data_IF_469131504960
#
_entry.id   IF_469131504960
#
_cell.length_a   1.000
_cell.length_b   1.000
_cell.length_c   1.000
_cell.angle_alpha   90.00
_cell.angle_beta   90.00
_cell.angle_gamma   90.00
#
_symmetry.space_group_name_H-M   'P 1'
#
loop_
_entity.id
_entity.type
_entity.pdbx_description
1 polymer ?
#
# COMPACT_ATOMS: atom_id res chain seq x y z
N UNK A 1 0.07 24.36 -4.23
CA UNK A 1 0.94 22.97 -3.55
C UNK A 1 0.20 22.40 -3.32
N UNK A 2 0.27 21.43 -4.28
CA UNK A 2 -0.81 20.26 -4.14
C UNK A 2 -1.26 19.94 -2.49
N UNK A 3 -2.17 18.81 -2.51
CA UNK A 3 -3.21 18.83 -1.12
C UNK A 3 -1.82 17.88 -0.23
N UNK A 4 -1.57 16.63 -0.99
CA UNK A 4 -0.16 15.68 -0.54
C UNK A 4 0.88 16.35 0.11
N UNK A 5 1.01 17.61 -1.15
CA UNK A 5 2.10 18.73 -0.59
C UNK A 5 2.34 19.53 1.12
N UNK A 6 0.88 19.57 0.75
CA UNK A 6 0.34 20.27 2.25
C UNK A 6 0.81 19.81 3.42
N UNK A 7 -0.32 18.49 2.80
CA UNK A 7 -0.64 17.81 4.22
C UNK A 7 0.84 16.70 4.62
N UNK A 8 1.71 17.06 4.02
CA UNK A 8 3.44 16.39 4.16
C UNK A 8 3.65 17.88 4.77
N UNK A 9 4.33 18.92 4.61
CA UNK A 9 4.14 20.12 5.07
C UNK A 9 4.00 20.19 6.72
N UNK A 10 2.44 19.61 6.77
CA UNK A 10 1.98 19.45 8.36
C UNK A 10 2.52 18.41 9.36
N UNK A 11 2.49 17.34 8.29
CA UNK A 11 3.24 16.18 9.74
C UNK A 11 4.51 17.06 9.83
N UNK A 12 5.52 17.19 8.62
CA UNK A 12 6.82 18.24 9.02
C UNK A 12 6.80 19.01 10.40
N UNK A 13 5.43 20.07 10.45
CA UNK A 13 5.24 20.90 10.98
C UNK A 13 5.12 20.42 12.76
N UNK A 14 5.09 18.83 13.00
CA UNK A 14 5.06 18.75 14.03
C UNK A 14 6.35 17.78 14.67
N UNK A 15 6.83 17.69 13.91
CA UNK A 15 8.70 17.19 14.27
C UNK A 15 9.43 18.65 14.53
N UNK A 16 10.92 17.85 15.01
CA UNK A 16 12.08 19.14 15.64
C UNK A 16 12.28 19.37 14.08
N UNK A 17 13.13 20.39 14.25
CA UNK A 17 13.66 20.77 12.89
C UNK A 17 14.81 19.99 12.77
N UNK A 18 15.29 18.80 13.74
CA UNK A 18 16.80 17.90 13.49
C UNK A 18 16.17 16.61 13.01
N UNK A 19 14.74 16.67 12.93
CA UNK A 19 14.33 14.61 12.19
C UNK A 19 14.44 14.32 10.68
N UNK A 20 14.59 13.37 10.90
CA UNK A 20 15.74 13.22 9.08
C UNK A 20 14.33 13.38 8.64
N UNK A 21 13.15 13.10 8.87
CA UNK A 21 11.95 13.05 7.78
C UNK A 21 11.74 14.46 6.80
N UNK A 22 12.46 15.41 7.54
CA UNK A 22 12.48 17.15 6.92
C UNK A 22 13.50 16.83 5.77
N UNK A 23 14.55 15.67 5.42
CA UNK A 23 14.96 15.20 4.39
C UNK A 23 14.54 14.37 3.16
N UNK A 24 13.54 13.53 3.79
CA UNK A 24 13.07 12.19 3.51
C UNK A 24 12.34 12.74 1.88
N UNK A 25 12.50 11.75 0.91
CA UNK A 25 11.39 11.57 -0.01
C UNK A 25 10.06 10.83 0.30
N UNK A 26 8.58 11.48 0.03
CA UNK A 26 7.57 10.47 -0.26
C UNK A 26 6.70 10.51 -1.24
N UNK A 27 6.00 8.99 -1.46
CA UNK A 27 5.12 9.08 -2.80
C UNK A 27 3.43 9.41 -2.27
N UNK A 28 2.60 9.88 -2.87
CA UNK A 28 1.43 9.62 -2.81
C UNK A 28 0.75 8.68 -3.75
N UNK A 29 0.06 8.07 -2.81
CA UNK A 29 -1.11 6.77 -3.51
C UNK A 29 -2.46 6.37 -3.36
N UNK A 30 -3.25 5.86 -4.13
CA UNK A 30 -4.24 5.17 -3.28
C UNK A 30 -4.48 3.78 -3.62
N UNK A 31 -4.80 2.93 -2.87
CA UNK A 31 -5.38 1.53 -2.46
C UNK A 31 -5.86 1.32 -4.13
N UNK A 32 -5.87 -0.11 -4.02
CA UNK A 32 -6.60 -0.96 -5.04
C UNK A 32 -6.63 0.06 -6.46
N UNK A 33 -7.36 -0.33 -7.30
CA UNK A 33 -7.62 0.07 -8.42
C UNK A 33 -8.72 0.85 -9.13
N UNK A 34 -9.63 0.97 -8.11
CA UNK A 34 -10.23 2.34 -8.13
C UNK A 34 -10.76 3.46 -7.10
N UNK A 35 -11.56 4.35 -7.73
CA UNK A 35 -12.18 5.38 -6.52
C UNK A 35 -12.49 4.54 -5.22
N UNK A 36 -13.57 3.72 -5.36
CA UNK A 36 -14.22 2.76 -4.49
C UNK A 36 -13.33 1.94 -3.59
N UNK A 37 -12.49 1.30 -4.12
CA UNK A 37 -11.30 0.76 -3.06
C UNK A 37 -10.18 1.69 -2.68
N UNK A 38 -10.11 2.89 -2.88
CA UNK A 38 -9.61 3.60 -2.45
C UNK A 38 -9.82 3.87 -0.87
N UNK A 39 -11.19 4.41 -1.23
CA UNK A 39 -11.98 5.43 -0.20
C UNK A 39 -12.11 3.48 1.01
N UNK A 40 -12.59 1.90 0.40
CA UNK A 40 -12.54 1.16 1.08
C UNK A 40 -11.29 0.72 1.92
N UNK A 41 -10.38 0.78 1.58
CA UNK A 41 -8.93 0.65 2.05
C UNK A 41 -8.39 1.44 2.29
N UNK A 42 -8.54 2.67 2.23
CA UNK A 42 -8.08 3.46 3.18
C UNK A 42 -8.55 4.13 4.86
N UNK A 43 -10.08 3.53 3.95
CA UNK A 43 -10.90 3.38 5.83
C UNK A 43 -10.07 2.18 6.89
N UNK A 44 -10.00 1.23 6.18
CA UNK A 44 -9.20 0.10 7.36
C UNK A 44 -8.10 0.74 7.45
N UNK A 45 -7.03 1.15 7.01
CA UNK A 45 -5.85 2.03 7.31
C UNK A 45 -6.23 2.75 8.91
N UNK A 46 -7.39 3.47 8.30
CA UNK A 46 -7.43 4.81 9.44
C UNK A 46 -7.60 3.48 10.60
N UNK A 47 -8.77 2.95 10.28
CA UNK A 47 -9.16 2.14 11.16
C UNK A 47 -8.23 1.45 12.29
N UNK A 48 -6.73 1.19 11.98
CA UNK A 48 -5.86 -0.08 12.13
C UNK A 48 -6.37 -1.11 11.90
N UNK A 49 -7.00 -1.80 11.12
CA UNK A 49 -7.66 -2.96 10.68
C UNK A 49 -6.55 -3.53 9.83
N UNK A 50 -6.13 -2.47 8.59
CA UNK A 50 -5.28 -2.74 7.55
C UNK A 50 -4.06 -2.74 7.90
N UNK A 51 -2.99 -3.68 8.09
CA UNK A 51 -1.40 -2.70 8.19
C UNK A 51 -0.31 -3.30 7.02
N UNK A 52 -1.03 -4.25 5.94
CA UNK A 52 -0.62 -5.07 5.02
C UNK A 52 -1.04 -4.40 4.09
N UNK A 53 -0.14 -5.01 2.91
CA UNK A 53 -0.62 -4.74 1.31
C UNK A 53 0.28 -5.48 0.18
N UNK A 54 -0.29 -6.03 -0.38
CA UNK A 54 0.47 -6.94 -1.53
C UNK A 54 0.56 -5.84 -2.90
N UNK A 55 1.63 -6.50 -3.87
CA UNK A 55 1.55 -5.80 -4.83
C UNK A 55 2.33 -6.73 -5.89
N UNK A 56 2.53 -6.56 -6.98
CA UNK A 56 2.98 -7.00 -8.20
C UNK A 56 4.46 -6.88 -8.38
N UNK A 57 5.53 -7.49 -8.42
CA UNK A 57 6.95 -7.69 -8.58
C UNK A 57 7.35 -6.62 -10.23
N UNK A 58 6.09 -7.43 -10.88
CA UNK A 58 6.16 -7.44 -12.72
C UNK A 58 5.65 -6.04 -12.77
N UNK A 59 4.58 -4.87 -11.94
CA UNK A 59 4.33 -3.64 -12.33
C UNK A 59 5.40 -2.37 -11.94
N UNK A 60 6.32 -3.27 -10.68
CA UNK A 60 7.56 -2.25 -10.45
C UNK A 60 8.22 -1.97 -11.47
N UNK A 61 8.42 -3.31 -12.21
CA UNK A 61 9.75 -3.54 -13.18
C UNK A 61 9.16 -3.22 -14.57
N UNK A 62 7.79 -3.18 -14.72
CA UNK A 62 7.34 -2.08 -16.16
C UNK A 62 7.40 -0.81 -15.99
N UNK A 63 7.09 -0.05 -14.73
CA UNK A 63 6.99 1.21 -14.45
C UNK A 63 8.32 1.76 -14.29
N UNK A 64 9.56 1.70 -14.23
CA UNK A 64 10.97 1.44 -13.65
C UNK A 64 11.06 1.95 -12.91
N UNK A 65 9.75 1.76 -11.52
CA UNK A 65 9.57 1.82 -10.30
C UNK A 65 10.62 0.70 -9.29
N UNK A 66 11.66 1.11 -8.27
CA UNK A 66 11.78 0.19 -7.46
C UNK A 66 10.53 0.15 -6.71
N UNK A 67 10.79 -1.12 -5.55
CA UNK A 67 10.09 -1.92 -4.74
C UNK A 67 10.64 -1.39 -3.33
N UNK A 68 9.17 -0.77 -2.68
CA UNK A 68 9.60 0.39 -1.63
C UNK A 68 10.54 -0.69 -0.42
N UNK A 69 11.35 -0.16 -0.08
CA UNK A 69 12.29 -0.71 0.79
C UNK A 69 11.46 -0.45 2.21
N UNK A 70 12.52 -0.92 3.35
CA UNK A 70 12.46 -0.83 5.02
C UNK A 70 11.96 0.85 5.00
N UNK A 71 11.32 1.40 5.49
CA UNK A 71 11.62 2.58 5.95
C UNK A 71 10.97 3.78 4.86
N UNK A 72 10.35 3.23 3.57
CA UNK A 72 10.02 4.03 2.53
C UNK A 72 8.71 4.84 3.25
N UNK A 73 8.17 5.79 2.55
CA UNK A 73 7.57 7.09 3.49
C UNK A 73 6.49 7.04 2.09
N UNK A 74 5.20 6.96 2.44
CA UNK A 74 3.89 7.30 1.29
C UNK A 74 2.87 7.73 2.29
N UNK A 75 2.29 8.99 1.75
CA UNK A 75 1.14 9.44 1.62
C UNK A 75 -0.15 9.11 1.08
N UNK A 76 -1.14 7.98 2.01
CA UNK A 76 -2.48 7.34 1.57
C UNK A 76 -3.32 8.32 0.78
N UNK A 77 -3.74 7.94 -0.10
CA UNK A 77 -4.99 9.02 -0.85
C UNK A 77 -6.21 8.51 -0.80
N UNK A 78 -7.13 8.56 -1.01
CA UNK A 78 -8.62 8.52 -0.85
C UNK A 78 -9.17 8.45 -2.28
N UNK A 79 -10.45 8.22 -2.86
CA UNK A 79 -11.01 8.28 -4.29
C UNK A 79 -10.78 9.15 -4.81
N UNK A 80 -10.60 10.11 -4.28
CA UNK A 80 -10.53 12.13 -4.55
C UNK A 80 -9.24 12.65 -4.70
N UNK A 81 -8.11 11.11 -4.32
CA UNK A 81 -7.08 11.91 -4.54
C UNK A 81 -6.62 12.84 -3.11
N UNK A 82 -7.49 12.82 -2.00
CA UNK A 82 -7.61 13.59 -0.58
C UNK A 82 -6.46 12.87 -0.04
N UNK A 83 -5.54 13.48 0.78
CA UNK A 83 -4.48 12.74 1.85
C UNK A 83 -5.41 12.53 2.35
N UNK A 84 -5.44 10.79 3.12
CA UNK A 84 -5.76 10.58 4.62
C UNK A 84 -4.93 10.54 5.63
N UNK A 85 -4.16 9.84 5.50
CA UNK A 85 -2.74 9.57 6.36
C UNK A 85 -1.78 9.27 5.81
N UNK A 86 -0.05 8.84 6.52
CA UNK A 86 1.11 8.87 5.71
C UNK A 86 1.50 7.27 6.60
N UNK A 87 2.18 6.73 5.95
CA UNK A 87 2.76 5.24 6.22
C UNK A 87 3.86 5.09 6.16
N UNK A 88 5.00 3.88 6.92
CA UNK A 88 6.12 3.87 6.85
C UNK A 88 5.98 2.17 6.91
N UNK A 89 7.14 1.93 5.74
CA UNK A 89 7.00 0.66 5.31
C UNK A 89 8.04 -0.02 6.47
N UNK A 90 7.34 -1.38 7.41
CA UNK A 90 8.16 -1.93 8.40
C UNK A 90 8.84 -2.98 7.88
N UNK A 91 8.39 -4.02 6.96
CA UNK A 91 8.69 -5.06 6.10
C UNK A 91 8.39 -5.81 5.07
N UNK A 92 9.54 -5.88 4.06
CA UNK A 92 9.17 -6.13 2.82
C UNK A 92 9.50 -7.74 2.64
N UNK A 93 8.93 -8.35 1.84
CA UNK A 93 9.34 -9.81 1.29
C UNK A 93 8.52 -10.29 0.33
N UNK A 94 9.55 -10.81 -0.26
CA UNK A 94 9.10 -10.89 -1.89
C UNK A 94 9.16 -12.54 -2.04
N UNK A 95 7.96 -12.92 -2.47
CA UNK A 95 7.50 -14.45 -2.54
C UNK A 95 6.51 -14.58 -3.61
N UNK A 96 6.02 -15.79 -3.95
CA UNK A 96 5.07 -16.12 -4.63
C UNK A 96 3.72 -15.68 -3.68
N UNK A 97 2.73 -15.55 -4.62
CA UNK A 97 1.30 -14.97 -4.59
C UNK A 97 0.40 -16.09 -3.19
N UNK A 98 0.75 -17.21 -3.93
CA UNK A 98 0.15 -18.41 -3.50
C UNK A 98 0.65 -18.78 -1.97
N UNK A 99 2.04 -18.07 -1.69
CA UNK A 99 2.52 -18.66 -0.37
C UNK A 99 2.14 -17.37 0.56
N UNK A 100 1.25 -16.66 0.37
CA UNK A 100 0.61 -15.93 1.68
C UNK A 100 0.55 -16.92 2.76
N UNK A 101 0.53 -16.26 4.08
CA UNK A 101 0.41 -17.13 4.97
C UNK A 101 -1.22 -16.32 6.05
N UNK A 102 -1.49 -16.71 7.24
CA UNK A 102 -2.70 -16.79 7.75
C UNK A 102 -2.76 -15.30 8.75
N UNK A 103 -1.35 -14.92 8.89
CA UNK A 103 -1.11 -13.53 9.45
C UNK A 103 -1.77 -13.14 8.56
N UNK A 104 -0.45 -12.88 7.35
CA UNK A 104 -0.66 -11.83 6.48
C UNK A 104 -2.08 -11.27 5.90
N UNK A 105 -2.91 -12.24 5.76
CA UNK A 105 -4.11 -12.55 5.25
C UNK A 105 -5.11 -11.63 6.31
N UNK A 106 -4.61 -12.30 7.57
CA UNK A 106 -5.42 -10.94 9.02
C UNK A 106 -5.11 -9.84 8.81
N UNK A 107 -3.83 -9.86 8.58
CA UNK A 107 -3.75 -8.34 8.76
C UNK A 107 -3.80 -6.92 7.47
N UNK A 108 -3.61 -7.80 6.50
CA UNK A 108 -4.66 -6.62 5.28
C UNK A 108 -6.00 -6.65 5.43
N UNK A 109 -6.34 -7.10 6.57
CA UNK A 109 -8.27 -6.47 7.02
C UNK A 109 -9.10 -6.54 6.44
N UNK A 110 -9.20 -7.21 5.06
CA UNK A 110 -10.17 -7.10 4.15
C UNK A 110 -11.00 -8.25 4.21
N UNK A 111 -12.03 -8.01 4.01
CA UNK A 111 -13.79 -9.49 3.73
C UNK A 111 -13.31 -10.17 5.27
N UNK A 112 -13.28 -11.16 5.10
CA UNK A 112 -13.58 -12.17 6.37
C UNK A 112 -11.85 -12.62 6.76
N UNK A 113 -11.35 -11.78 6.31
CA UNK A 113 -9.79 -11.81 6.85
C UNK A 113 -9.34 -13.51 7.09
N UNK A 114 -9.62 -14.02 5.98
CA UNK A 114 -9.13 -15.69 6.23
C UNK A 114 -7.88 -15.86 5.00
N UNK A 115 -6.67 -16.58 4.62
CA UNK A 115 -6.38 -16.79 3.28
C UNK A 115 -7.02 -16.83 2.46
N UNK A 116 -8.35 -17.87 2.45
CA UNK A 116 -9.19 -18.47 1.19
C UNK A 116 -9.94 -17.36 0.32
N UNK A 117 -10.09 -16.28 1.38
CA UNK A 117 -10.96 -14.80 0.85
C UNK A 117 -9.47 -13.89 0.27
N UNK A 118 -8.49 -13.95 1.12
CA UNK A 118 -7.31 -13.23 0.57
C UNK A 118 -6.90 -13.48 -1.09
N UNK A 119 -7.15 -15.02 -1.39
CA UNK A 119 -6.46 -15.25 -2.37
C UNK A 119 -7.65 -15.21 -3.55
N UNK A 120 -8.92 -15.18 -3.51
CA UNK A 120 -9.65 -15.45 -4.25
C UNK A 120 -9.79 -13.39 -4.34
N UNK A 121 -9.52 -12.79 -4.08
CA UNK A 121 -10.11 -11.57 -3.53
C UNK A 121 -8.47 -10.90 -4.52
N UNK A 122 -7.49 -11.13 -4.47
CA UNK A 122 -5.96 -11.56 -5.03
C UNK A 122 -5.90 -11.63 -6.30
N UNK A 123 -6.17 -13.29 -6.70
CA UNK A 123 -6.51 -13.79 -7.89
C UNK A 123 -6.99 -12.56 -9.00
N UNK A 124 -8.51 -12.04 -8.31
CA UNK A 124 -9.26 -11.51 -9.17
C UNK A 124 -8.60 -9.96 -9.47
N UNK A 125 -8.10 -9.50 -8.76
CA UNK A 125 -7.59 -7.68 -8.79
C UNK A 125 -6.09 -8.36 -9.95
N UNK A 126 -5.20 -9.24 -9.28
CA UNK A 126 -3.94 -9.58 -9.79
C UNK A 126 -4.06 -10.02 -11.19
N UNK A 127 -5.18 -10.71 -11.81
CA UNK A 127 -5.68 -11.14 -13.56
C UNK A 127 -6.07 -10.12 -14.25
N UNK A 128 -7.09 -9.17 -13.23
CA UNK A 128 -7.26 -7.57 -14.17
C UNK A 128 -5.94 -7.27 -14.52
N UNK A 129 -5.05 -7.18 -13.61
CA UNK A 129 -3.91 -6.33 -13.60
C UNK A 129 -2.80 -6.76 -15.15
N UNK A 130 -2.73 -7.73 -14.71
CA UNK A 130 -1.67 -8.76 -15.49
C UNK A 130 -2.63 -8.72 -17.11
N UNK A 131 -3.98 -8.52 -17.45
CA UNK A 131 -4.76 -8.98 -18.50
C UNK A 131 -4.50 -7.61 -18.94
N UNK A 132 -4.81 -6.22 -17.99
CA UNK A 132 -4.43 -5.19 -18.80
C UNK A 132 -2.90 -4.78 -19.45
N UNK A 133 -2.16 -5.63 -18.95
CA UNK A 133 -0.70 -5.22 -18.96
C UNK A 133 -0.27 -6.49 -20.76
N UNK A 134 -1.27 -7.19 -21.04
CA UNK A 134 -0.77 -8.48 -21.95
C UNK A 134 -0.08 -9.61 -21.58
N UNK A 135 0.05 -10.00 -19.71
CA UNK A 135 0.90 -10.82 -19.52
C UNK A 135 -0.01 -11.51 -19.15
N UNK A 136 0.83 -13.06 -18.74
CA UNK A 136 0.07 -13.90 -18.74
C UNK A 136 -0.06 -14.40 -17.00
N UNK A 137 -1.16 -14.15 -16.74
CA UNK A 137 -1.38 -14.81 -14.77
C UNK A 137 -0.93 -15.62 -14.45
N UNK A 138 -0.28 -16.11 -13.46
CA UNK A 138 0.03 -17.48 -12.70
C UNK A 138 -0.16 -17.16 -10.81
N UNK A 139 -1.07 -18.51 -10.58
CA UNK A 139 -0.92 -18.10 -9.23
C UNK A 139 0.04 -18.16 -8.41
N UNK A 140 1.72 -18.56 -8.71
CA UNK A 140 3.12 -18.38 -8.18
C UNK A 140 3.67 -16.67 -8.51
N UNK A 141 2.97 -15.97 -8.91
CA UNK A 141 3.56 -14.61 -9.75
C UNK A 141 4.16 -14.13 -8.64
N UNK A 142 5.51 -13.53 -8.69
CA UNK A 142 5.72 -12.63 -7.73
C UNK A 142 5.74 -11.68 -7.11
N UNK A 143 5.35 -12.09 -5.63
CA UNK A 143 4.01 -10.94 -5.47
C UNK A 143 5.38 -9.89 -4.21
N UNK A 144 5.09 -9.02 -3.80
CA UNK A 144 5.71 -8.28 -2.85
C UNK A 144 4.58 -7.80 -1.99
N UNK A 145 4.70 -8.62 -0.46
CA UNK A 145 4.32 -8.85 0.83
C UNK A 145 5.09 -7.60 1.57
N UNK A 146 4.56 -6.33 1.98
CA UNK A 146 4.64 -4.90 2.92
C UNK A 146 3.81 -5.00 3.76
N UNK A 147 4.06 -4.74 5.25
CA UNK A 147 3.77 -4.30 6.55
C UNK A 147 4.42 -2.82 6.47
N UNK A 148 3.12 -2.12 7.16
CA UNK A 148 3.26 -0.80 7.17
C UNK A 148 2.66 -0.32 8.64
N UNK A 149 3.14 0.83 9.18
CA UNK A 149 2.83 1.74 10.25
C UNK A 149 2.15 2.80 9.82
N UNK A 150 1.09 3.49 10.08
CA UNK A 150 0.63 5.31 10.30
C UNK A 150 1.55 5.72 11.18
N UNK A 151 2.05 6.54 10.48
CA UNK A 151 2.98 7.69 11.46
C UNK A 151 2.26 9.46 11.91
N UNK A 152 1.03 8.80 10.75
CA UNK A 152 0.66 10.73 11.27
C UNK A 152 -0.91 10.34 10.21
N UNK A 153 -1.65 10.90 10.99
CA UNK A 153 -3.33 11.20 10.79
C UNK A 153 -3.38 12.83 10.51
N UNK A 154 -4.61 13.35 9.71
CA UNK A 154 -5.26 14.68 10.10
C UNK A 154 -5.87 14.42 11.16
N UNK A 155 -5.18 15.42 12.10
CA UNK A 155 -6.45 15.68 13.04
C UNK A 155 -8.18 16.23 12.97
#
# INVERSE_FOLDING_TARGET
MTDAAAFWQQYLSTLPATHPHHNAIYEAWGFGDSAEMADELGQLVLAGTKTATASAVKEYEADGERIPPVGDISIILDGQNRPLCIIETTEITIKPLNKVDAQFAWDEGEGDRTVAWWLAAHERFFRRLYEKHGWTYSADMPTVFERFKVIYTAS
#
